data_IF_399621720318
#
_entry.id   IF_399621720318
#
_cell.length_a   1.000
_cell.length_b   1.000
_cell.length_c   1.000
_cell.angle_alpha   90.00
_cell.angle_beta   90.00
_cell.angle_gamma   90.00
#
_symmetry.space_group_name_H-M   'P 1'
#
loop_
_entity.id
_entity.type
_entity.pdbx_description
1 polymer ?
#
# COMPACT_ATOMS: atom_id res chain seq x y z
N UNK A 1 25.76 -27.41 -66.79
CA UNK A 1 24.36 -28.09 -65.71
C UNK A 1 24.30 -28.86 -64.69
N UNK A 2 24.45 -28.56 -63.52
CA UNK A 2 23.39 -28.83 -62.79
C UNK A 2 23.34 -28.00 -61.13
N UNK A 3 23.08 -26.74 -61.15
CA UNK A 3 22.82 -25.82 -59.58
C UNK A 3 22.66 -26.95 -58.41
N UNK A 4 23.33 -26.69 -57.47
CA UNK A 4 23.51 -26.87 -56.15
C UNK A 4 22.34 -25.90 -56.05
N UNK A 5 21.09 -26.15 -55.71
CA UNK A 5 20.31 -25.18 -55.09
C UNK A 5 21.01 -25.28 -53.29
N UNK A 6 20.77 -24.27 -52.87
CA UNK A 6 21.27 -24.29 -51.31
C UNK A 6 19.75 -24.80 -50.75
N UNK A 7 19.80 -26.14 -50.08
CA UNK A 7 18.75 -26.32 -49.19
C UNK A 7 19.03 -25.87 -47.92
N UNK A 8 18.67 -24.42 -47.34
CA UNK A 8 18.87 -23.86 -46.50
C UNK A 8 17.66 -23.66 -45.70
N UNK A 9 17.90 -24.92 -44.67
CA UNK A 9 16.69 -25.30 -43.28
C UNK A 9 15.73 -24.57 -43.43
N UNK A 10 14.31 -24.75 -43.64
CA UNK A 10 13.09 -23.67 -42.90
C UNK A 10 13.18 -24.26 -41.70
N UNK A 11 13.12 -25.79 -41.13
CA UNK A 11 13.18 -26.11 -39.77
C UNK A 11 13.74 -25.93 -38.56
N UNK A 12 14.60 -25.08 -38.95
CA UNK A 12 15.11 -24.41 -37.81
C UNK A 12 15.00 -23.02 -37.01
N UNK A 13 14.50 -22.14 -38.20
CA UNK A 13 13.87 -20.53 -38.41
C UNK A 13 12.27 -21.23 -37.61
N UNK A 14 11.31 -22.21 -38.13
CA UNK A 14 10.43 -22.49 -37.62
C UNK A 14 10.70 -22.71 -36.25
N UNK A 15 11.76 -23.80 -36.06
CA UNK A 15 11.59 -24.29 -33.96
C UNK A 15 11.85 -22.55 -33.13
N UNK A 16 12.66 -21.91 -33.76
CA UNK A 16 13.26 -20.75 -33.13
C UNK A 16 11.96 -19.52 -33.18
N UNK A 17 11.42 -19.56 -34.18
CA UNK A 17 9.79 -18.22 -34.15
C UNK A 17 8.94 -19.28 -33.09
N UNK A 18 8.62 -20.52 -33.20
CA UNK A 18 8.12 -21.04 -31.94
C UNK A 18 8.45 -20.83 -30.53
N UNK A 19 9.98 -21.43 -30.70
CA UNK A 19 10.59 -20.66 -29.42
C UNK A 19 10.26 -19.92 -28.64
N UNK A 20 9.94 -18.36 -28.87
CA UNK A 20 10.41 -16.86 -29.32
C UNK A 20 8.81 -16.80 -28.95
N UNK A 21 7.77 -16.65 -29.70
CA UNK A 21 6.13 -16.98 -29.22
C UNK A 21 6.11 -17.41 -27.77
N UNK A 22 6.48 -18.68 -27.88
CA UNK A 22 6.21 -19.60 -26.30
C UNK A 22 6.78 -18.31 -25.26
N UNK A 23 8.10 -17.98 -25.92
CA UNK A 23 8.66 -16.99 -24.64
C UNK A 23 7.89 -16.21 -24.22
N UNK A 24 7.39 -15.14 -25.54
CA UNK A 24 6.34 -13.99 -25.14
C UNK A 24 5.09 -14.13 -24.48
N UNK A 25 4.88 -15.81 -24.94
CA UNK A 25 3.48 -16.24 -24.28
C UNK A 25 3.51 -16.51 -22.62
N UNK A 26 4.86 -17.04 -22.44
CA UNK A 26 4.96 -17.44 -21.12
C UNK A 26 5.41 -15.57 -20.35
N UNK A 27 5.81 -14.87 -20.81
CA UNK A 27 6.55 -13.44 -20.14
C UNK A 27 4.66 -12.78 -19.83
N UNK A 28 4.12 -12.98 -21.03
CA UNK A 28 3.17 -11.94 -20.34
C UNK A 28 2.07 -13.10 -19.61
N UNK A 29 2.48 -13.95 -19.08
CA UNK A 29 1.36 -14.44 -18.54
C UNK A 29 1.89 -14.55 -16.92
N UNK A 30 2.96 -14.86 -16.75
CA UNK A 30 3.78 -14.44 -15.51
C UNK A 30 3.44 -12.83 -15.14
N UNK A 31 3.98 -11.58 -15.99
CA UNK A 31 3.35 -10.29 -15.63
C UNK A 31 2.16 -10.26 -15.25
N UNK A 32 1.19 -11.14 -15.91
CA UNK A 32 -0.19 -10.82 -15.29
C UNK A 32 -0.87 -11.61 -14.39
N UNK A 33 0.25 -12.98 -13.83
CA UNK A 33 -0.08 -13.45 -12.43
C UNK A 33 0.26 -12.77 -11.72
N UNK A 34 1.62 -12.15 -11.54
CA UNK A 34 2.51 -10.75 -10.72
C UNK A 34 1.63 -9.52 -10.75
N UNK A 35 1.09 -8.51 -11.53
CA UNK A 35 -0.27 -8.07 -11.53
C UNK A 35 -1.54 -8.21 -10.69
N UNK A 36 -2.23 -9.58 -10.91
CA UNK A 36 -3.26 -10.15 -10.23
C UNK A 36 -2.67 -10.16 -9.13
N UNK A 37 -1.66 -10.68 -8.46
CA UNK A 37 -1.10 -10.84 -7.07
C UNK A 37 -1.17 -9.79 -6.29
N UNK A 38 -0.64 -8.57 -6.93
CA UNK A 38 -0.28 -7.32 -6.07
C UNK A 38 -1.81 -6.85 -6.16
N UNK A 39 -2.70 -6.83 -7.34
CA UNK A 39 -3.99 -6.44 -7.29
C UNK A 39 -4.64 -6.93 -6.14
N UNK A 40 -4.61 -8.25 -6.01
CA UNK A 40 -5.37 -8.88 -4.78
C UNK A 40 -4.66 -8.16 -3.40
N UNK A 41 -3.69 -7.99 -3.51
CA UNK A 41 -3.12 -7.90 -1.99
C UNK A 41 -3.41 -6.43 -1.67
N UNK A 42 -3.80 -5.46 -2.66
CA UNK A 42 -4.69 -3.98 -2.70
C UNK A 42 -6.00 -4.10 -2.41
N UNK A 43 -6.76 -5.00 -3.22
CA UNK A 43 -7.67 -4.88 -3.03
C UNK A 43 -8.31 -6.17 -2.02
N UNK A 44 -7.42 -7.30 -1.03
CA UNK A 44 -8.05 -7.55 -0.25
C UNK A 44 -7.66 -6.90 1.20
N UNK A 45 -6.36 -5.77 1.03
CA UNK A 45 -6.03 -4.52 2.36
C UNK A 45 -7.72 -3.75 2.78
N UNK A 46 -7.76 -2.92 0.88
CA UNK A 46 -9.24 -1.99 1.03
C UNK A 46 -10.84 -2.58 1.43
N UNK A 47 -10.94 -4.13 1.17
CA UNK A 47 -12.11 -4.39 1.73
C UNK A 47 -11.70 -4.79 2.89
N UNK A 48 -10.92 -5.44 4.39
CA UNK A 48 -10.69 -4.96 4.90
C UNK A 48 -11.11 -3.52 5.83
N UNK A 49 -10.36 -3.02 4.93
CA UNK A 49 -10.73 -1.40 5.16
C UNK A 49 -12.51 -1.51 5.37
N UNK A 50 -12.92 -1.47 4.33
CA UNK A 50 -14.39 -0.99 4.02
C UNK A 50 -14.87 -1.95 5.29
N UNK A 51 -14.94 -3.49 5.50
CA UNK A 51 -15.58 -4.01 6.43
C UNK A 51 -15.52 -3.56 7.90
N UNK A 52 -14.09 -2.98 8.16
CA UNK A 52 -14.23 -2.55 9.51
C UNK A 52 -15.20 -1.39 9.69
N UNK A 53 -14.99 -0.68 8.68
CA UNK A 53 -15.70 0.84 8.62
C UNK A 53 -17.75 0.75 8.56
N UNK A 54 -17.69 -1.00 7.80
CA UNK A 54 -19.44 -1.13 8.34
C UNK A 54 -19.57 -1.76 9.10
N UNK A 55 -18.63 -2.58 10.15
CA UNK A 55 -18.18 -2.90 11.52
C UNK A 55 -18.86 -1.99 12.35
N UNK A 56 -17.95 -0.82 12.08
CA UNK A 56 -17.96 0.57 13.19
C UNK A 56 -18.68 1.53 12.83
N UNK A 57 -19.61 1.24 11.54
CA UNK A 57 -21.02 2.69 11.20
C UNK A 57 -21.60 2.74 12.44
N UNK A 58 -22.32 1.79 13.71
CA UNK A 58 -22.91 2.10 14.21
C UNK A 58 -22.30 3.03 15.43
N UNK A 59 -21.45 2.66 15.98
CA UNK A 59 -20.25 3.39 17.00
C UNK A 59 -19.89 4.54 15.87
N UNK A 60 -19.61 5.11 15.28
CA UNK A 60 -19.31 6.31 13.74
C UNK A 60 -20.51 7.00 14.29
N UNK A 61 -21.97 6.01 14.03
CA UNK A 61 -23.17 7.39 14.13
C UNK A 61 -23.46 7.63 15.32
N UNK A 62 -23.23 6.81 16.84
CA UNK A 62 -23.15 7.60 17.85
C UNK A 62 -21.89 8.89 18.15
N UNK A 63 -20.93 8.53 17.94
CA UNK A 63 -19.71 9.52 17.99
C UNK A 63 -19.90 11.07 17.49
N UNK A 64 -20.57 10.55 16.17
CA UNK A 64 -20.81 12.40 15.30
C UNK A 64 -22.37 12.90 15.78
N UNK A 65 -23.02 11.90 16.63
CA UNK A 65 -24.17 12.72 17.80
C UNK A 65 -23.63 13.04 18.45
N UNK A 66 -22.76 12.28 19.56
CA UNK A 66 -22.29 13.38 20.74
C UNK A 66 -21.17 14.31 20.21
N UNK A 67 -20.61 14.32 19.23
CA UNK A 67 -20.31 15.71 18.84
C UNK A 67 -20.53 16.91 18.93
N UNK A 68 -21.63 16.44 17.52
CA UNK A 68 -23.26 17.66 17.06
C UNK A 68 -24.10 17.80 18.57
N UNK A 69 -24.32 16.81 19.34
CA UNK A 69 -24.81 17.68 20.64
C UNK A 69 -23.79 18.31 22.05
N UNK A 70 -22.47 18.33 21.37
CA UNK A 70 -21.30 19.00 22.21
C UNK A 70 -20.88 19.93 21.68
N UNK A 71 -21.09 20.38 20.59
CA UNK A 71 -21.73 21.69 19.22
C UNK A 71 -22.51 22.25 19.98
N UNK A 72 -23.53 22.03 19.86
CA UNK A 72 -24.80 22.21 20.04
C UNK A 72 -24.90 23.13 21.68
N UNK A 73 -24.20 22.03 22.72
CA UNK A 73 -24.33 22.65 23.71
C UNK A 73 -23.66 23.61 24.31
N UNK A 74 -22.37 23.94 23.82
CA UNK A 74 -21.50 25.03 23.46
C UNK A 74 -21.73 26.40 22.90
N UNK A 75 -22.38 26.05 22.21
CA UNK A 75 -23.37 27.07 20.91
C UNK A 75 -24.38 27.89 21.79
N UNK A 76 -25.22 26.94 22.59
CA UNK A 76 -26.03 27.01 23.29
C UNK A 76 -25.03 28.03 24.91
N UNK A 77 -24.12 27.09 25.28
CA UNK A 77 -23.36 28.09 26.76
C UNK A 77 -23.03 29.80 25.98
N UNK A 78 -22.67 29.91 24.47
CA UNK A 78 -21.89 31.25 24.14
C UNK A 78 -22.85 32.20 24.14
N UNK A 79 -24.30 31.30 23.24
CA UNK A 79 -25.90 32.62 23.13
C UNK A 79 -26.75 33.54 24.47
N UNK A 80 -26.31 31.96 25.34
CA UNK A 80 -26.92 32.64 26.31
C UNK A 80 -26.18 33.17 27.72
N UNK A 81 -24.81 33.29 27.54
CA UNK A 81 -23.60 33.74 28.58
C UNK A 81 -23.81 32.89 29.94
N UNK A 82 -23.39 31.66 29.32
CA UNK A 82 -23.72 30.95 30.35
C UNK A 82 -22.08 30.01 30.41
N UNK A 83 -21.60 29.33 31.88
CA UNK A 83 -20.43 28.91 31.47
C UNK A 83 -20.36 27.62 30.46
N UNK A 84 -19.67 27.23 29.83
CA UNK A 84 -19.76 26.37 28.65
C UNK A 84 -19.41 25.01 29.53
N UNK A 85 -18.24 24.43 30.41
CA UNK A 85 -18.11 24.01 30.98
C UNK A 85 -19.42 23.16 31.82
N UNK A 86 -20.20 23.81 32.56
CA UNK A 86 -21.38 23.74 33.29
C UNK A 86 -22.69 23.07 32.17
N UNK A 87 -22.54 23.49 31.38
CA UNK A 87 -23.92 23.70 30.19
C UNK A 87 -23.40 22.20 29.40
N UNK A 88 -21.80 21.92 29.15
CA UNK A 88 -21.36 20.95 28.81
C UNK A 88 -21.50 19.52 29.75
N UNK A 89 -21.65 19.74 30.63
CA UNK A 89 -21.52 18.38 32.02
C UNK A 89 -23.10 18.14 32.16
N UNK A 90 -24.03 19.70 32.00
CA UNK A 90 -25.35 19.27 32.29
C UNK A 90 -25.94 18.51 30.84
N UNK A 91 -25.53 19.14 29.72
CA UNK A 91 -26.25 18.66 28.38
C UNK A 91 -25.44 16.80 27.89
N UNK A 92 -24.74 17.46 27.88
CA UNK A 92 -23.75 16.01 27.19
C UNK A 92 -23.13 14.84 28.61
N UNK A 93 -22.34 15.93 29.47
CA UNK A 93 -21.97 15.11 30.44
C UNK A 93 -20.46 14.91 30.24
N UNK A 94 -19.36 15.54 31.24
CA UNK A 94 -18.10 15.73 30.85
C UNK A 94 -17.26 14.32 30.92
N UNK A 95 -17.33 13.32 31.68
CA UNK A 95 -17.06 12.30 32.28
C UNK A 95 -17.30 11.11 30.88
N UNK A 96 -18.96 11.93 30.24
CA UNK A 96 -19.07 10.71 29.05
C UNK A 96 -18.79 10.86 27.84
N UNK A 97 -18.08 12.19 27.80
CA UNK A 97 -16.97 13.20 26.49
C UNK A 97 -15.70 12.57 26.73
N UNK A 98 -14.78 12.16 27.75
CA UNK A 98 -13.84 12.06 28.04
C UNK A 98 -13.63 10.36 27.66
N UNK A 99 -14.55 9.25 28.19
CA UNK A 99 -14.67 7.96 28.15
C UNK A 99 -15.10 7.92 26.00
N UNK A 100 -15.57 8.58 26.09
CA UNK A 100 -15.76 7.92 24.24
C UNK A 100 -14.38 9.04 23.43
N UNK A 101 -13.37 9.42 23.83
CA UNK A 101 -11.89 9.30 23.38
C UNK A 101 -11.37 8.44 22.88
N UNK A 102 -11.31 7.28 23.09
CA UNK A 102 -10.11 6.51 22.92
C UNK A 102 -10.63 5.68 21.91
N UNK A 103 -12.56 6.06 21.89
CA UNK A 103 -12.80 4.79 20.46
C UNK A 103 -12.93 6.40 19.53
N UNK A 104 -12.70 7.22 19.16
CA UNK A 104 -12.90 8.30 18.14
C UNK A 104 -11.17 8.46 17.69
N UNK A 105 -10.13 8.16 18.61
CA UNK A 105 -8.83 7.96 18.27
C UNK A 105 -8.94 7.23 17.42
N UNK A 106 -9.35 6.00 18.13
CA UNK A 106 -9.38 4.76 17.00
C UNK A 106 -9.63 4.48 15.89
N UNK A 107 -11.01 4.99 15.62
CA UNK A 107 -11.48 5.14 14.46
C UNK A 107 -10.81 6.46 13.69
N UNK A 108 -9.98 7.44 13.90
CA UNK A 108 -9.14 8.38 13.11
C UNK A 108 -8.24 7.51 12.73
N UNK A 109 -7.68 6.52 13.40
CA UNK A 109 -6.37 6.12 12.98
C UNK A 109 -6.45 4.78 12.21
N UNK A 110 -7.83 4.47 12.30
CA UNK A 110 -8.52 3.17 11.11
C UNK A 110 -8.90 3.98 9.67
N UNK A 111 -9.52 5.04 10.31
CA UNK A 111 -9.85 5.87 9.15
C UNK A 111 -8.04 6.63 8.30
N UNK A 112 -7.18 6.47 8.57
CA UNK A 112 -5.79 7.22 8.50
C UNK A 112 -4.82 6.44 8.11
N UNK A 113 -5.41 5.18 8.11
CA UNK A 113 -4.32 3.75 7.77
C UNK A 113 -4.47 3.69 6.64
N UNK A 114 -3.00 3.95 5.64
CA UNK A 114 -2.35 3.72 4.71
C UNK A 114 -2.80 2.11 3.91
N UNK A 115 -3.58 2.08 2.78
CA UNK A 115 -3.50 0.97 1.93
C UNK A 115 -1.89 0.48 1.53
N UNK A 116 -1.29 0.56 1.78
CA UNK A 116 0.06 0.05 1.80
C UNK A 116 0.18 -0.83 3.03
N UNK A 117 -0.19 0.10 4.41
CA UNK A 117 0.33 -0.20 5.35
C UNK A 117 -0.45 -1.77 5.68
N UNK A 118 -1.68 -1.30 5.60
CA UNK A 118 -2.90 -3.54 5.25
C UNK A 118 -2.62 -3.85 4.25
N UNK A 119 -1.41 -3.44 3.14
CA UNK A 119 -1.13 -4.52 2.33
C UNK A 119 0.20 -5.02 2.96
N UNK A 120 1.08 -4.65 3.49
CA UNK A 120 2.35 -4.89 4.49
C UNK A 120 2.06 -6.11 5.42
N UNK A 121 1.08 -6.52 5.62
CA UNK A 121 0.12 -7.25 6.23
C UNK A 121 0.40 -8.90 5.81
N UNK A 122 0.18 -8.70 4.88
CA UNK A 122 0.05 -9.98 3.78
C UNK A 122 1.26 -10.41 2.76
N UNK A 123 2.59 -9.04 3.36
CA UNK A 123 3.42 -9.66 2.42
C UNK A 123 4.19 -10.94 2.42
N UNK A 124 3.91 -11.58 3.49
CA UNK A 124 4.67 -12.80 3.60
C UNK A 124 3.83 -13.51 2.03
N UNK A 125 2.95 -13.51 1.38
CA UNK A 125 2.82 -14.32 0.20
C UNK A 125 3.23 -13.41 -1.04
N UNK A 126 3.69 -12.23 -1.43
CA UNK A 126 4.61 -11.67 -2.23
C UNK A 126 5.72 -11.87 -2.04
N UNK A 127 6.34 -12.16 -1.08
CA UNK A 127 7.83 -12.57 -0.98
C UNK A 127 8.30 -13.89 -1.50
N UNK A 128 6.94 -14.78 -1.46
CA UNK A 128 7.62 -16.11 -1.75
C UNK A 128 7.76 -16.06 -3.86
N UNK A 129 7.45 -14.85 -4.03
CA UNK A 129 7.26 -15.00 -5.63
C UNK A 129 8.39 -13.67 -6.12
N UNK A 130 7.97 -12.38 -5.65
CA UNK A 130 8.75 -11.30 -5.84
C UNK A 130 10.01 -11.54 -6.34
N UNK A 131 11.31 -12.57 -5.57
CA UNK A 131 12.12 -12.65 -5.78
C UNK A 131 12.47 -13.14 -6.85
N UNK A 132 12.06 -14.14 -7.15
CA UNK A 132 11.96 -14.92 -8.32
C UNK A 132 12.10 -14.53 -9.98
N UNK A 133 10.38 -13.11 -9.46
CA UNK A 133 10.12 -12.43 -10.23
C UNK A 133 11.29 -11.58 -10.95
N UNK A 134 11.64 -10.78 -10.06
CA UNK A 134 12.86 -9.45 -10.09
C UNK A 134 13.98 -10.28 -10.84
N UNK A 135 14.59 -11.42 -10.45
CA UNK A 135 15.46 -12.37 -11.32
C UNK A 135 14.96 -12.44 -12.33
N UNK A 136 14.05 -12.94 -13.12
CA UNK A 136 13.70 -13.91 -14.30
C UNK A 136 13.63 -12.56 -15.17
N UNK A 137 13.45 -11.36 -14.94
CA UNK A 137 13.06 -10.39 -15.86
C UNK A 137 14.14 -9.25 -16.06
N UNK A 138 14.62 -8.67 -17.20
CA UNK A 138 15.01 -7.51 -17.12
C UNK A 138 14.55 -6.31 -17.25
N UNK A 139 14.24 -5.68 -16.17
CA UNK A 139 13.44 -4.12 -16.53
C UNK A 139 14.24 -3.18 -16.96
N UNK A 140 13.78 -2.14 -18.17
CA UNK A 140 14.53 -0.92 -18.78
C UNK A 140 13.32 0.19 -19.12
N UNK A 141 14.28 1.17 -18.85
CA UNK A 141 13.76 2.67 -19.12
C UNK A 141 13.94 3.49 -20.22
N UNK A 142 13.46 3.95 -21.09
CA UNK A 142 13.46 5.13 -21.73
C UNK A 142 13.82 6.39 -20.97
N UNK A 143 13.66 6.63 -19.42
CA UNK A 143 13.93 7.62 -19.08
C UNK A 143 15.29 7.74 -18.61
N UNK A 144 16.48 8.90 -18.61
CA UNK A 144 18.10 8.61 -18.47
C UNK A 144 17.88 8.50 -16.78
N UNK A 145 17.44 9.32 -16.21
CA UNK A 145 17.26 9.19 -14.62
C UNK A 145 15.60 8.30 -14.14
N UNK A 146 15.48 6.99 -14.49
CA UNK A 146 14.11 6.73 -13.88
C UNK A 146 13.89 6.08 -12.17
N UNK A 147 13.70 6.69 -11.61
CA UNK A 147 13.78 6.68 -9.90
C UNK A 147 13.16 5.15 -9.85
N UNK A 148 12.39 4.82 -10.81
CA UNK A 148 11.15 3.45 -10.94
C UNK A 148 12.26 2.28 -10.86
N UNK A 149 13.22 2.56 -11.81
CA UNK A 149 14.13 1.49 -12.26
C UNK A 149 15.10 1.33 -11.10
N UNK A 150 15.64 2.42 -11.00
CA UNK A 150 16.41 2.23 -9.74
C UNK A 150 16.19 1.98 -8.34
N UNK A 151 14.35 2.08 -8.15
CA UNK A 151 14.00 1.27 -6.87
C UNK A 151 14.05 -0.32 -7.25
N UNK A 152 13.73 -0.85 -8.24
CA UNK A 152 13.37 -2.17 -8.82
C UNK A 152 14.97 -2.82 -8.98
N UNK A 153 15.97 -1.95 -9.42
CA UNK A 153 17.22 -2.22 -9.09
C UNK A 153 18.08 -2.51 -7.76
N UNK A 154 17.90 -2.08 -7.28
CA UNK A 154 17.92 -1.82 -5.54
C UNK A 154 17.09 -3.29 -4.67
N UNK A 155 15.64 -2.88 -4.93
CA UNK A 155 15.36 -4.05 -5.28
C UNK A 155 15.31 -6.19 -5.17
N UNK A 156 16.00 -5.69 -6.48
CA UNK A 156 16.50 -7.33 -6.69
C UNK A 156 18.26 -7.62 -6.41
N UNK A 157 18.76 -6.43 -6.08
CA UNK A 157 20.06 -6.66 -4.57
C UNK A 157 19.26 -7.31 -3.43
N UNK A 158 18.82 -6.59 -2.61
CA UNK A 158 18.29 -6.70 -1.55
C UNK A 158 17.44 -8.07 -1.25
N UNK A 159 17.10 -8.72 -2.75
CA UNK A 159 16.48 -10.00 -2.84
C UNK A 159 17.35 -11.23 -3.61
N UNK A 160 18.63 -10.84 -4.04
CA UNK A 160 19.77 -11.87 -4.32
C UNK A 160 21.05 -11.90 -2.90
N UNK A 161 20.97 -10.69 -2.22
CA UNK A 161 21.36 -10.48 -0.47
C UNK A 161 20.69 -11.38 0.33
N UNK A 162 19.57 -11.67 -0.07
CA UNK A 162 18.71 -11.97 1.25
C UNK A 162 18.79 -10.81 2.47
N UNK A 163 18.84 -9.41 2.09
CA UNK A 163 18.75 -8.56 2.90
C UNK A 163 17.53 -8.20 3.51
N UNK A 164 17.69 -7.83 4.76
CA UNK A 164 16.51 -6.96 5.12
C UNK A 164 16.50 -5.58 5.43
N UNK A 165 17.37 -5.12 5.41
CA UNK A 165 17.87 -3.75 5.55
C UNK A 165 17.84 -2.83 4.82
N UNK A 166 17.41 -1.32 4.72
CA UNK A 166 17.28 -0.17 3.43
C UNK A 166 18.37 0.10 3.46
N UNK A 167 19.44 0.43 2.07
CA UNK A 167 20.44 1.42 2.73
C UNK A 167 19.39 2.94 2.80
N UNK A 168 21.20 3.99 3.31
CA UNK A 168 20.54 5.24 3.45
C UNK A 168 19.83 6.13 2.18
N UNK A 169 20.47 5.67 1.13
CA UNK A 169 19.82 6.23 0.29
C UNK A 169 18.90 4.91 -0.67
N UNK A 170 17.74 5.45 -0.33
CA UNK A 170 16.18 4.69 -0.92
C UNK A 170 15.99 5.51 -2.00
N UNK A 171 15.66 5.19 -3.61
CA UNK A 171 15.34 5.81 -4.33
C UNK A 171 13.60 5.69 -4.81
N UNK A 172 13.27 6.72 -3.41
CA UNK A 172 11.49 6.63 -3.42
C UNK A 172 10.62 7.81 -4.09
N UNK A 173 11.75 8.42 -5.03
CA UNK A 173 10.68 9.97 -5.72
C UNK A 173 9.79 9.59 -6.74
N UNK A 174 9.43 7.91 -6.85
CA UNK A 174 8.53 8.42 -7.38
C UNK A 174 7.05 7.54 -6.60
N UNK A 175 7.39 7.47 -5.21
CA UNK A 175 6.44 7.19 -4.89
C UNK A 175 5.47 8.64 -3.72
N UNK A 176 4.31 8.48 -3.25
CA UNK A 176 3.67 9.55 -2.71
C UNK A 176 4.43 10.21 -1.55
N UNK A 177 3.79 11.47 -1.18
CA UNK A 177 4.66 11.94 0.14
C UNK A 177 4.19 11.03 1.19
N UNK A 178 2.67 10.53 1.46
CA UNK A 178 2.48 9.45 2.39
C UNK A 178 3.13 8.40 2.48
N UNK A 179 3.61 7.44 1.03
CA UNK A 179 4.27 6.69 1.66
C UNK A 179 5.53 6.45 1.57
N UNK A 180 6.59 7.54 1.03
CA UNK A 180 7.80 7.98 1.29
C UNK A 180 7.64 7.81 3.21
N UNK A 181 6.86 8.66 3.59
CA UNK A 181 6.77 8.81 5.46
C UNK A 181 6.96 7.35 5.76
N UNK A 182 5.75 6.88 5.52
CA UNK A 182 5.68 5.52 5.79
C UNK A 182 7.09 4.25 5.66
N UNK A 183 7.87 4.43 4.46
CA UNK A 183 8.86 3.58 3.95
C UNK A 183 9.85 4.02 4.83
N UNK A 184 10.17 5.29 4.93
CA UNK A 184 11.20 5.95 5.72
C UNK A 184 11.31 6.37 6.95
N UNK A 185 9.80 6.57 7.46
CA UNK A 185 9.46 7.12 9.16
C UNK A 185 9.70 6.20 9.68
N UNK A 186 10.22 4.77 9.40
CA UNK A 186 10.07 3.72 10.70
C UNK A 186 11.39 3.44 11.52
N UNK A 187 12.21 4.54 10.86
CA UNK A 187 13.35 4.44 11.69
C UNK A 187 13.30 5.76 12.63
N UNK A 188 12.92 5.72 13.96
CA UNK A 188 13.25 5.59 14.90
C UNK A 188 12.50 5.41 16.11
N UNK A 189 13.04 4.05 16.90
CA UNK A 189 12.89 3.48 18.41
C UNK A 189 13.30 4.53 18.80
N UNK A 190 12.59 5.40 19.86
CA UNK A 190 13.40 6.02 21.00
C UNK A 190 14.63 5.38 21.65
N UNK A 191 16.10 6.08 21.62
CA UNK A 191 16.93 5.49 22.59
C UNK A 191 16.72 6.35 24.11
N UNK A 192 15.76 6.52 24.38
CA UNK A 192 15.35 6.87 26.01
C UNK A 192 14.31 5.82 26.55
N UNK A 193 14.93 5.09 26.99
CA UNK A 193 14.07 4.70 28.54
C UNK A 193 14.81 3.05 28.77
#
# INVERSE_FOLDING_TARGET
MAGQRLQCQPSIALIVAQIIKLGQKLTDDAVSMFMKLIGRLFSQANNRKKQRHMDCRPDTAKALRMFLHTITALQSANDYGRNALEVLDQEVGWHRLIRMKPELESMVEDNEASPLTLAAEQYATVNKYAGAFLQAFTFRSARRHDPLLAAISLLKRLYAEKRRTLPDRVPVTHLSQADRRLILGQEKPDPSL
#
